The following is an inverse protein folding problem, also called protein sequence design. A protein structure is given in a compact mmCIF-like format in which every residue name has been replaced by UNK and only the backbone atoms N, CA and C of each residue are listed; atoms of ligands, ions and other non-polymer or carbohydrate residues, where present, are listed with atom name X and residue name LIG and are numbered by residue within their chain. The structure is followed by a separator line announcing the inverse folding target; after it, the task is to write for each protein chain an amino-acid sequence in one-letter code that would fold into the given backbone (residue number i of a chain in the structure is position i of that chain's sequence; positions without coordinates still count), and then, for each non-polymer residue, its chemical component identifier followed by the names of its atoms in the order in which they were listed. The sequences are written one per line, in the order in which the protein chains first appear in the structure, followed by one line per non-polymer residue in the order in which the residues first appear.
data_IF_599458623606
#
_entry.id   IF_599458623606
#
_cell.length_a   1.000
_cell.length_b   1.000
_cell.length_c   1.000
_cell.angle_alpha   90.00
_cell.angle_beta   90.00
_cell.angle_gamma   90.00
#
_symmetry.space_group_name_H-M   'P 1'
#
loop_
_entity.id
_entity.type
_entity.pdbx_description
1 polymer ?
#
# COMPACT_ATOMS: atom_id res chain seq x y z
N UNK A 1 -3.31 7.18 -0.04
CA UNK A 1 -4.33 7.58 0.61
C UNK A 1 -4.10 8.98 1.66
N UNK A 2 -2.85 9.06 2.07
CA UNK A 2 -2.65 10.12 2.81
C UNK A 2 -2.70 11.19 2.00
N UNK A 3 -2.58 11.95 0.79
CA UNK A 3 -2.91 12.93 -0.11
C UNK A 3 -4.10 13.37 0.33
N UNK A 4 -4.72 12.25 -0.08
CA UNK A 4 -6.74 12.33 -0.15
C UNK A 4 -7.01 12.65 1.28
N UNK A 5 -6.63 12.12 2.55
CA UNK A 5 -7.01 12.44 4.14
C UNK A 5 -6.01 14.14 4.38
N UNK A 6 -5.19 14.30 4.07
CA UNK A 6 -4.36 15.73 3.96
C UNK A 6 -5.18 17.16 2.88
N UNK A 7 -6.13 16.71 2.05
CA UNK A 7 -6.56 17.75 1.42
C UNK A 7 -7.89 18.25 1.70
N UNK A 8 -8.76 16.56 2.19
CA UNK A 8 -9.81 16.96 3.23
C UNK A 8 -10.05 17.57 4.18
N UNK A 9 -8.95 17.56 5.34
CA UNK A 9 -8.44 17.98 6.60
C UNK A 9 -8.04 19.83 6.20
N UNK A 10 -7.40 20.15 4.94
CA UNK A 10 -6.93 21.26 4.33
C UNK A 10 -8.18 22.22 3.93
N UNK A 11 -9.28 21.53 3.54
CA UNK A 11 -10.85 21.98 3.03
C UNK A 11 -11.64 22.26 4.29
N UNK A 12 -11.90 21.71 5.33
CA UNK A 12 -12.23 21.33 6.59
C UNK A 12 -12.39 22.52 7.06
N UNK A 13 -11.17 23.63 6.88
CA UNK A 13 -11.22 25.13 7.65
C UNK A 13 -10.66 24.98 9.16
N UNK A 14 -10.65 26.33 9.90
CA UNK A 14 -10.34 25.99 11.41
C UNK A 14 -11.57 25.19 12.12
N UNK A 15 -12.37 25.35 11.83
CA UNK A 15 -13.12 24.83 12.67
C UNK A 15 -13.58 23.42 12.54
N UNK A 16 -13.14 22.84 11.69
CA UNK A 16 -12.51 21.27 11.90
C UNK A 16 -14.14 20.33 10.94
N UNK A 17 -15.19 21.16 11.17
CA UNK A 17 -16.54 20.63 10.24
C UNK A 17 -16.57 20.18 8.84
N UNK A 18 -16.39 19.10 7.95
CA UNK A 18 -16.48 18.96 6.86
C UNK A 18 -17.88 18.17 6.97
N UNK A 19 -18.92 18.18 6.07
CA UNK A 19 -20.44 17.54 6.30
C UNK A 19 -20.00 16.20 5.51
N UNK A 20 -20.50 15.06 5.82
CA UNK A 20 -20.12 13.87 5.23
C UNK A 20 -20.35 13.94 4.12
N UNK A 21 -21.85 14.39 3.63
CA UNK A 21 -21.84 15.26 2.04
C UNK A 21 -20.77 15.81 1.30
N UNK A 22 -20.18 16.53 1.83
CA UNK A 22 -18.58 17.60 1.54
C UNK A 22 -17.68 16.91 1.35
N UNK A 23 -17.33 16.04 2.29
CA UNK A 23 -16.51 14.65 2.28
C UNK A 23 -16.42 13.79 1.38
N UNK A 24 -18.05 13.65 0.64
CA UNK A 24 -18.02 12.46 -0.24
C UNK A 24 -18.20 12.85 -1.59
N UNK A 25 -18.33 14.19 -2.02
CA UNK A 25 -18.19 15.18 -2.98
C UNK A 25 -16.46 15.28 -3.11
N UNK A 26 -15.81 15.52 -2.54
CA UNK A 26 -14.56 15.69 -2.41
C UNK A 26 -13.63 14.79 -2.84
N UNK A 27 -13.65 12.99 -2.20
CA UNK A 27 -13.69 12.14 -2.42
C UNK A 27 -13.81 11.57 -3.95
N UNK A 28 -15.14 11.52 -4.45
CA UNK A 28 -15.49 11.29 -5.83
C UNK A 28 -14.83 12.51 -7.08
N UNK A 29 -14.60 13.70 -6.30
CA UNK A 29 -14.00 14.56 -7.11
C UNK A 29 -12.53 14.14 -7.33
N UNK A 30 -12.09 13.99 -6.25
CA UNK A 30 -10.24 13.40 -6.49
C UNK A 30 -10.07 12.35 -6.32
N UNK A 31 -11.13 11.22 -6.72
CA UNK A 31 -11.04 10.15 -7.11
C UNK A 31 -11.05 10.57 -8.91
N UNK A 32 -11.79 11.08 -8.79
CA UNK A 32 -12.53 11.22 -10.72
C UNK A 32 -10.99 11.75 -11.37
N UNK A 33 -10.34 12.86 -10.67
CA UNK A 33 -8.87 13.64 -11.12
C UNK A 33 -7.80 12.32 -11.01
N UNK A 34 -7.86 11.43 -9.69
CA UNK A 34 -6.62 9.94 -10.27
C UNK A 34 -6.75 9.81 -11.03
N UNK A 35 -8.27 9.21 -11.62
CA UNK A 35 -8.19 8.15 -12.43
C UNK A 35 -8.05 8.55 -14.24
N UNK A 36 -8.06 10.04 -13.84
CA UNK A 36 -7.65 10.95 -15.13
C UNK A 36 -6.65 10.57 -15.99
N UNK A 37 -6.33 11.09 -14.55
CA UNK A 37 -4.07 11.28 -14.07
C UNK A 37 -3.32 10.06 -14.47
N UNK A 38 -3.99 9.10 -13.77
CA UNK A 38 -3.76 7.63 -13.84
C UNK A 38 -3.79 6.78 -14.93
N UNK A 39 -4.83 7.09 -15.67
CA UNK A 39 -5.21 6.21 -17.00
C UNK A 39 -4.08 5.64 -17.88
N UNK A 40 -3.83 7.12 -18.47
CA UNK A 40 -2.89 6.76 -19.70
C UNK A 40 -1.25 6.59 -19.30
N UNK A 41 -0.44 7.25 -17.77
CA UNK A 41 0.83 6.49 -17.36
C UNK A 41 0.17 5.40 -17.15
N UNK A 42 -0.60 4.73 -16.50
CA UNK A 42 -0.95 2.91 -16.25
C UNK A 42 -0.98 2.06 -17.64
N UNK A 43 -1.70 2.73 -18.66
CA UNK A 43 -1.92 2.10 -19.63
C UNK A 43 -0.22 2.09 -21.12
N UNK A 44 0.82 2.96 -20.52
CA UNK A 44 2.11 3.10 -21.17
C UNK A 44 2.48 2.35 -20.30
N UNK A 45 2.71 2.13 -18.37
CA UNK A 45 3.55 1.58 -17.84
C UNK A 45 3.24 -0.06 -18.46
N UNK A 46 2.19 -0.75 -18.76
CA UNK A 46 1.67 -1.78 -19.00
C UNK A 46 2.47 -2.13 -20.47
N UNK A 47 2.21 -1.31 -21.38
CA UNK A 47 3.04 -1.32 -22.74
C UNK A 47 4.41 -1.37 -22.79
N UNK A 48 5.24 -0.74 -22.30
CA UNK A 48 6.58 -0.62 -21.68
C UNK A 48 6.82 -1.85 -21.19
N UNK A 49 6.32 -2.14 -20.10
CA UNK A 49 6.78 -3.67 -19.11
C UNK A 49 6.72 -4.79 -20.38
N UNK A 50 5.84 -4.75 -21.55
CA UNK A 50 6.08 -5.71 -22.77
C UNK A 50 7.10 -6.24 -23.29
N UNK A 51 7.82 -4.57 -23.88
CA UNK A 51 9.23 -4.22 -24.05
C UNK A 51 10.54 -5.36 -23.70
N UNK A 52 11.19 -4.88 -24.34
CA UNK A 52 12.74 -5.76 -24.06
C UNK A 52 13.39 -5.06 -22.97
N UNK A 53 12.94 -3.77 -22.82
CA UNK A 53 13.14 -3.02 -21.68
C UNK A 53 12.22 -2.88 -20.44
N UNK A 54 11.54 -3.76 -20.78
CA UNK A 54 10.54 -3.86 -19.59
C UNK A 54 10.94 -3.58 -18.12
N UNK A 55 11.64 -4.37 -17.90
CA UNK A 55 12.32 -4.52 -16.64
C UNK A 55 12.92 -2.96 -16.22
N UNK A 56 13.83 -2.02 -16.86
CA UNK A 56 14.11 -0.98 -16.36
C UNK A 56 13.07 0.18 -16.29
N UNK A 57 11.87 -0.03 -17.25
CA UNK A 57 10.79 0.59 -17.10
C UNK A 57 9.83 0.38 -15.61
N UNK A 58 9.92 -0.77 -14.93
CA UNK A 58 9.20 -1.22 -13.65
C UNK A 58 10.66 -0.47 -13.04
N UNK A 59 11.34 -0.53 -12.92
CA UNK A 59 11.97 0.23 -11.95
C UNK A 59 12.08 1.54 -12.30
N UNK A 60 12.07 2.47 -13.20
CA UNK A 60 12.00 3.11 -12.84
C UNK A 60 10.25 3.78 -12.15
N UNK A 61 9.46 3.57 -12.40
CA UNK A 61 7.89 3.68 -11.97
C UNK A 61 8.02 3.05 -9.96
N UNK A 62 8.94 2.27 -9.58
CA UNK A 62 8.91 1.91 -8.49
C UNK A 62 10.02 3.29 -7.78
N UNK A 63 10.74 3.83 -8.56
CA UNK A 63 11.52 4.82 -7.88
C UNK A 63 10.60 6.15 -8.06
N UNK A 64 10.29 6.31 -8.74
CA UNK A 64 9.38 7.32 -9.50
C UNK A 64 7.74 7.33 -8.52
N UNK A 65 7.39 6.22 -8.15
CA UNK A 65 6.01 6.21 -7.32
C UNK A 65 6.25 5.82 -5.93
N UNK A 66 7.41 5.65 -5.27
CA UNK A 66 7.93 5.12 -3.94
C UNK A 66 6.91 3.62 -3.83
N UNK A 67 7.16 2.95 -4.68
CA UNK A 67 6.47 1.55 -4.80
C UNK A 67 7.27 0.24 -4.33
N UNK A 68 8.32 0.63 -3.34
CA UNK A 68 9.08 -0.44 -2.81
C UNK A 68 8.39 -0.74 -1.66
N UNK A 69 7.30 -1.58 -1.56
CA UNK A 69 6.87 -2.50 -0.71
C UNK A 69 8.16 -2.49 0.06
N UNK A 70 7.85 -2.38 1.79
CA UNK A 70 8.82 -2.66 2.82
C UNK A 70 8.72 -4.35 2.05
N UNK A 71 10.21 -4.51 2.61
CA UNK A 71 10.59 -5.99 2.72
C UNK A 71 9.96 -6.78 3.19
N UNK A 72 9.08 -7.77 2.90
CA UNK A 72 8.43 -8.05 3.83
C UNK A 72 9.33 -9.26 5.03
N UNK A 73 9.02 -8.44 6.02
CA UNK A 73 9.57 -9.09 7.36
C UNK A 73 9.77 -10.07 7.03
N UNK A 74 11.20 -10.92 8.08
CA UNK A 74 10.85 -12.15 8.13
C UNK A 74 9.55 -12.84 8.57
N UNK A 75 9.27 -13.97 7.44
CA UNK A 75 7.88 -13.92 8.03
C UNK A 75 7.90 -15.11 9.48
N UNK A 76 7.09 -14.81 10.23
CA UNK A 76 7.02 -14.89 11.88
C UNK A 76 6.51 -16.08 11.50
N UNK A 77 7.66 -17.24 12.30
CA UNK A 77 6.97 -18.67 12.14
C UNK A 77 5.80 -18.68 12.49
N UNK A 78 4.66 -19.23 12.29
CA UNK A 78 3.02 -19.69 12.40
C UNK A 78 3.47 -20.72 13.50
N UNK A 79 2.61 -20.70 14.79
CA UNK A 79 2.59 -21.11 16.17
C UNK A 79 2.48 -22.68 16.08
N UNK A 80 2.27 -22.94 15.18
CA UNK A 80 2.16 -24.96 15.17
C UNK A 80 3.93 -25.61 14.76
N UNK A 81 4.53 -25.00 15.12
CA UNK A 81 6.03 -26.02 14.88
C UNK A 81 6.70 -25.58 16.60
N UNK A 82 6.07 -26.26 17.30
CA UNK A 82 6.51 -26.77 18.41
C UNK A 82 7.05 -27.88 18.40
N UNK A 83 8.44 -28.36 18.34
CA UNK A 83 8.79 -29.67 18.85
C UNK A 83 8.59 -29.67 20.37
N UNK A 84 7.32 -30.90 20.31
CA UNK A 84 7.16 -31.10 21.45
C UNK A 84 8.15 -31.94 22.30
N UNK A 85 9.07 -31.39 23.34
CA UNK A 85 10.05 -31.70 23.98
C UNK A 85 9.28 -32.69 25.30
N UNK A 86 9.08 -34.25 24.81
CA UNK A 86 8.49 -34.71 25.40
C UNK A 86 9.70 -35.07 26.52
N UNK A 87 9.16 -34.62 28.08
CA UNK A 87 10.07 -34.45 29.19
C UNK A 87 10.24 -36.05 29.73
N UNK A 88 11.58 -35.89 29.70
CA UNK A 88 12.12 -37.47 30.84
C UNK A 88 11.37 -37.49 31.88
N UNK A 89 10.86 -38.88 32.38
CA UNK A 89 10.38 -38.82 34.24
C UNK A 89 11.76 -39.33 34.59
N UNK A 90 11.47 -38.70 35.52
CA UNK A 90 12.11 -39.34 37.20
C UNK A 90 13.53 -39.98 37.15
N UNK A 91 14.04 -40.13 37.47
CA UNK A 91 14.97 -41.18 38.99
C UNK A 91 14.89 -40.49 39.88
N UNK A 92 14.32 -41.20 41.29
CA UNK A 92 15.29 -41.19 42.70
C UNK A 92 15.65 -42.49 43.17
N UNK A 93 16.12 -42.18 44.10
CA UNK A 93 17.35 -43.43 44.82
C UNK A 93 18.31 -43.50 44.21
#
# INVERSE_FOLDING_TARGET
EAIRQGEIARVAGPDGEISAEEAERIDQVTRAILNKLLHEPTVRAREAATSIDGLRHVESLRMLFGLDLPERGPRQPEPDETPGIAARPGAPG
#
